data_IF_451857028320
#
_entry.id   IF_451857028320
#
_cell.length_a   1.000
_cell.length_b   1.000
_cell.length_c   1.000
_cell.angle_alpha   90.00
_cell.angle_beta   90.00
_cell.angle_gamma   90.00
#
_symmetry.space_group_name_H-M   'P 1'
#
loop_
_entity.id
_entity.type
_entity.pdbx_description
1 polymer ?
#
# COMPACT_ATOMS: atom_id res chain seq x y z
N UNK A 1 -9.14 -9.17 17.49
CA UNK A 1 -9.19 -9.56 16.22
C UNK A 1 -7.95 -9.13 15.49
N UNK A 2 -7.62 -9.82 14.28
CA UNK A 2 -5.62 -9.27 13.83
C UNK A 2 -6.62 -8.22 12.96
N UNK A 3 -5.00 -7.42 13.17
CA UNK A 3 -5.23 -6.28 11.70
C UNK A 3 -4.81 -6.92 10.84
N UNK A 4 -5.18 -5.98 9.52
CA UNK A 4 -4.85 -6.58 8.38
C UNK A 4 -4.18 -4.98 7.19
N UNK A 5 -3.22 -5.39 6.51
CA UNK A 5 -2.25 -4.69 6.07
C UNK A 5 -2.81 -4.65 4.17
N UNK A 6 -3.02 -3.58 3.91
CA UNK A 6 -3.65 -3.13 2.33
C UNK A 6 -2.07 -2.81 1.97
N UNK A 7 -1.77 -3.28 0.89
CA UNK A 7 -0.45 -2.96 -0.31
C UNK A 7 -0.96 -2.44 -1.41
N UNK A 8 -0.90 -1.06 -1.89
CA UNK A 8 -1.11 0.10 -2.56
C UNK A 8 0.00 -0.02 -3.90
N UNK A 9 -0.74 -0.69 -5.10
CA UNK A 9 0.82 -0.12 -6.04
C UNK A 9 0.91 0.01 -7.23
N UNK A 10 1.05 0.41 -8.49
CA UNK A 10 0.97 0.36 -9.81
C UNK A 10 1.37 -0.93 -10.64
N UNK A 11 0.74 -1.76 -10.76
CA UNK A 11 1.26 -2.76 -11.66
C UNK A 11 2.48 -2.45 -12.57
N UNK A 12 2.21 -2.02 -13.19
CA UNK A 12 3.53 -1.56 -14.56
C UNK A 12 4.12 -0.93 -14.07
N UNK A 13 4.93 -0.87 -12.40
CA UNK A 13 5.53 0.27 -11.64
C UNK A 13 5.82 -0.96 -10.47
N UNK A 14 5.85 -0.97 -9.53
CA UNK A 14 5.80 -2.25 -8.56
C UNK A 14 5.58 -3.63 -8.61
N UNK A 15 4.53 -4.34 -9.46
CA UNK A 15 3.99 -5.51 -8.96
C UNK A 15 5.26 -6.64 -8.51
N UNK A 16 6.43 -6.94 -8.84
CA UNK A 16 7.17 -7.58 -8.18
C UNK A 16 7.61 -7.49 -7.00
N UNK A 17 8.09 -6.18 -6.73
CA UNK A 17 8.25 -5.52 -5.18
C UNK A 17 7.11 -6.20 -4.13
N UNK A 18 6.03 -6.02 -5.09
CA UNK A 18 4.68 -5.92 -3.95
C UNK A 18 4.17 -7.36 -3.86
N UNK A 19 4.56 -8.70 -4.69
CA UNK A 19 4.53 -9.71 -4.59
C UNK A 19 5.67 -10.09 -3.58
N UNK A 20 6.92 -10.24 -3.77
CA UNK A 20 7.49 -10.04 -2.80
C UNK A 20 7.51 -10.09 -1.09
N UNK A 21 6.82 -8.63 -1.04
CA UNK A 21 6.90 -8.18 0.04
C UNK A 21 5.60 -8.50 0.63
N UNK A 22 4.40 -8.95 -0.06
CA UNK A 22 3.57 -9.11 0.33
C UNK A 22 3.26 -10.85 0.59
N UNK A 23 4.74 -11.88 -0.11
CA UNK A 23 4.62 -13.08 0.54
C UNK A 23 5.60 -12.78 1.83
N UNK A 24 6.40 -11.86 2.21
CA UNK A 24 7.41 -11.99 2.99
C UNK A 24 6.65 -11.50 4.55
N UNK A 25 4.98 -10.39 4.26
CA UNK A 25 4.92 -10.28 5.55
C UNK A 25 3.50 -11.40 5.75
N UNK A 26 3.10 -11.98 4.79
CA UNK A 26 2.27 -13.61 4.94
C UNK A 26 3.27 -14.16 5.70
N UNK A 27 3.89 -14.82 5.50
CA UNK A 27 5.16 -15.66 6.19
C UNK A 27 5.03 -14.84 7.58
N UNK A 28 5.20 -13.67 8.01
CA UNK A 28 5.19 -12.83 9.02
C UNK A 28 3.94 -12.76 9.91
N UNK A 29 2.37 -12.38 9.14
CA UNK A 29 1.56 -11.95 9.82
C UNK A 29 0.71 -12.93 9.60
N UNK A 30 0.42 -13.83 8.42
CA UNK A 30 -0.46 -15.00 7.93
C UNK A 30 -1.11 -14.38 6.59
N UNK A 31 -1.44 -15.11 5.85
CA UNK A 31 -1.96 -14.92 4.82
C UNK A 31 -3.43 -13.98 4.74
N UNK A 32 -4.20 -14.54 5.21
CA UNK A 32 -5.24 -13.55 6.02
C UNK A 32 -5.03 -12.27 6.42
N UNK A 33 -4.04 -12.03 6.37
CA UNK A 33 -3.54 -10.63 7.20
C UNK A 33 -2.74 -9.40 6.04
N UNK A 34 -3.00 -9.97 4.71
CA UNK A 34 -2.47 -9.46 3.80
C UNK A 34 -3.12 -8.98 2.61
N UNK A 35 -3.40 -7.82 2.36
CA UNK A 35 -5.02 -7.78 1.39
C UNK A 35 -3.46 -6.86 -0.38
N UNK A 36 -3.72 -7.00 -0.89
CA UNK A 36 -3.16 -6.67 -1.85
C UNK A 36 -4.20 -6.71 -3.41
N UNK A 37 -4.15 -5.66 -4.09
CA UNK A 37 -4.40 -5.71 -5.37
C UNK A 37 -5.58 -6.25 -5.71
N UNK A 38 -7.06 -5.50 -5.87
CA UNK A 38 -8.36 -5.73 -6.25
C UNK A 38 -8.55 -6.35 -7.52
N UNK A 39 -7.91 -6.89 -8.10
CA UNK A 39 -7.57 -7.66 -9.14
C UNK A 39 -8.71 -8.59 -9.46
N UNK A 40 -8.87 -9.83 -7.99
CA UNK A 40 -10.13 -10.66 -8.35
C UNK A 40 -11.28 -10.12 -7.70
N UNK A 41 -11.88 -9.26 -8.03
CA UNK A 41 -13.10 -8.57 -8.86
C UNK A 41 -13.74 -9.68 -9.56
N UNK A 42 -14.58 -10.33 -8.55
CA UNK A 42 -15.50 -11.30 -9.40
C UNK A 42 -16.40 -10.61 -10.20
N UNK A 43 -16.87 -11.13 -11.37
CA UNK A 43 -17.28 -10.30 -12.74
C UNK A 43 -19.12 -9.82 -11.96
N UNK A 44 -19.62 -8.23 -12.15
CA UNK A 44 -20.45 -8.08 -11.07
C UNK A 44 -20.16 -7.31 -10.13
N UNK A 45 -18.98 -7.48 -9.29
CA UNK A 45 -18.77 -6.82 -7.98
C UNK A 45 -18.76 -5.04 -8.36
N UNK A 46 -19.05 -4.38 -7.56
CA UNK A 46 -18.58 -2.78 -7.75
C UNK A 46 -17.03 -2.78 -7.07
N UNK A 47 -15.97 -2.12 -7.59
CA UNK A 47 -14.70 -1.34 -7.02
C UNK A 47 -15.05 -1.03 -5.62
N UNK A 48 -15.89 0.18 -5.36
CA UNK A 48 -16.06 1.08 -4.37
C UNK A 48 -16.26 -0.36 -2.47
N UNK A 49 -17.30 -0.85 -3.04
CA UNK A 49 -17.88 -2.25 -2.06
C UNK A 49 -16.79 -3.37 -2.08
N UNK A 50 -15.52 -3.40 -2.87
CA UNK A 50 -14.76 -4.45 -2.49
C UNK A 50 -13.03 -3.76 -1.79
N UNK A 51 -13.42 -2.31 -2.45
CA UNK A 51 -12.36 -2.01 -1.53
C UNK A 51 -12.74 -1.97 -0.15
N UNK A 52 -13.90 -1.32 0.28
CA UNK A 52 -14.55 -1.06 1.56
C UNK A 52 -14.65 -2.17 2.40
N UNK A 53 -14.73 -3.53 1.70
CA UNK A 53 -14.85 -4.84 2.56
C UNK A 53 -13.23 -4.85 3.18
N UNK A 54 -12.21 -4.81 1.78
CA UNK A 54 -10.71 -4.97 2.42
C UNK A 54 -10.27 -4.02 3.14
N UNK A 55 -10.93 -2.96 3.09
CA UNK A 55 -10.28 -1.94 4.50
C UNK A 55 -11.01 -2.20 5.60
N UNK A 56 -11.92 -2.99 5.94
CA UNK A 56 -12.41 -2.88 7.06
C UNK A 56 -11.73 -3.71 8.07
N UNK A 57 -10.43 -4.66 7.27
CA UNK A 57 -9.83 -5.20 7.94
C UNK A 57 -8.70 -4.64 8.06
N UNK A 58 -8.21 -3.40 7.78
CA UNK A 58 -7.19 -3.14 7.64
C UNK A 58 -6.88 -1.93 8.57
N UNK A 59 -5.67 -2.12 9.41
CA UNK A 59 -5.05 -0.91 10.36
C UNK A 59 -4.23 -0.22 9.46
N UNK A 60 -3.32 -0.68 8.20
CA UNK A 60 -2.24 0.01 7.58
C UNK A 60 -2.41 -0.08 6.23
N UNK A 61 -2.06 1.09 5.65
CA UNK A 61 -2.17 0.78 4.03
C UNK A 61 -0.31 1.29 3.71
N UNK A 62 0.73 0.11 3.42
CA UNK A 62 1.63 1.03 2.71
C UNK A 62 1.44 1.08 0.99
N UNK A 63 1.65 2.12 0.62
CA UNK A 63 1.79 2.70 -0.81
C UNK A 63 2.93 1.89 -1.29
N UNK A 64 3.10 1.77 -2.27
CA UNK A 64 4.32 1.33 -3.18
C UNK A 64 4.44 2.51 -4.10
N UNK A 65 5.78 2.76 -4.42
CA UNK A 65 6.03 4.15 -4.89
C UNK A 65 7.52 4.17 -5.38
N UNK A 66 7.30 3.53 -6.87
CA UNK A 66 8.62 3.63 -7.73
C UNK A 66 8.56 4.49 -8.70
N UNK A 67 9.17 3.96 -9.61
CA UNK A 67 9.75 5.35 -10.85
C UNK A 67 9.02 5.70 -11.48
N UNK A 68 7.68 5.02 -12.14
CA UNK A 68 6.58 5.27 -12.49
C UNK A 68 5.07 5.70 -12.02
N UNK A 69 5.06 5.29 -10.43
CA UNK A 69 4.09 5.80 -9.86
C UNK A 69 3.29 7.03 -10.15
N UNK A 70 4.37 8.14 -9.78
CA UNK A 70 3.96 9.61 -10.62
C UNK A 70 3.42 9.98 -11.62
N UNK A 71 3.99 9.57 -12.57
CA UNK A 71 3.98 9.94 -14.43
C UNK A 71 3.18 8.72 -14.80
N UNK A 72 2.68 7.54 -14.17
CA UNK A 72 2.02 6.64 -14.90
C UNK A 72 0.86 7.02 -15.65
N UNK A 73 0.85 6.46 -17.38
CA UNK A 73 -0.22 7.30 -17.70
C UNK A 73 -1.16 6.44 -18.54
N UNK A 74 -2.08 6.96 -18.79
CA UNK A 74 -3.54 5.88 -19.53
C UNK A 74 -2.78 5.90 -21.29
N UNK A 75 -4.16 4.88 -21.99
CA UNK A 75 -3.94 4.84 -22.93
C UNK A 75 -4.01 6.07 -23.87
N UNK A 76 -4.34 6.93 -23.59
CA UNK A 76 -4.31 8.82 -24.32
C UNK A 76 -3.10 9.85 -23.61
N UNK A 77 -2.57 9.23 -23.33
CA UNK A 77 -1.24 9.74 -22.41
C UNK A 77 -1.68 11.21 -21.46
N UNK A 78 -2.84 10.60 -20.71
CA UNK A 78 -3.32 11.16 -19.68
C UNK A 78 -2.94 10.44 -17.99
N UNK A 79 -1.99 11.68 -17.17
CA UNK A 79 -1.26 10.86 -15.80
C UNK A 79 -2.53 10.17 -15.53
N UNK A 80 -2.07 9.25 -14.84
CA UNK A 80 -3.55 8.54 -14.07
C UNK A 80 -4.00 8.65 -13.12
N UNK A 81 -2.67 9.78 -11.84
CA UNK A 81 -2.84 10.50 -10.96
C UNK A 81 -4.24 11.51 -10.96
N UNK A 82 -4.14 11.76 -12.00
CA UNK A 82 -5.15 13.06 -12.26
C UNK A 82 -6.55 12.49 -12.71
N UNK A 83 -7.27 11.29 -12.88
CA UNK A 83 -8.26 10.78 -12.84
C UNK A 83 -9.08 10.34 -11.80
N UNK A 84 -10.29 11.34 -11.26
CA UNK A 84 -10.86 10.86 -10.53
C UNK A 84 -11.11 9.42 -10.16
N UNK A 85 -11.42 8.30 -11.14
CA UNK A 85 -11.81 7.19 -11.16
C UNK A 85 -10.41 6.10 -11.02
N UNK A 86 -9.31 6.89 -11.42
CA UNK A 86 -7.88 5.94 -10.88
C UNK A 86 -7.79 5.07 -9.92
N UNK A 87 -7.68 3.95 -10.11
CA UNK A 87 -7.66 2.79 -8.50
C UNK A 87 -6.79 2.98 -7.45
N UNK A 88 -5.19 3.34 -7.40
CA UNK A 88 -4.75 3.42 -6.76
C UNK A 88 -4.85 4.69 -5.82
N UNK A 89 -5.33 5.81 -7.03
CA UNK A 89 -6.11 7.40 -6.21
C UNK A 89 -7.23 7.04 -4.86
N UNK A 90 -8.30 5.60 -6.01
CA UNK A 90 -8.81 6.09 -4.72
C UNK A 90 -9.15 5.14 -3.76
N UNK A 91 -8.01 3.83 -3.75
CA UNK A 91 -7.27 3.34 -2.36
C UNK A 91 -7.09 4.03 -1.48
N UNK A 92 -5.81 5.04 -1.33
CA UNK A 92 -5.51 5.70 -0.89
C UNK A 92 -6.42 6.35 -0.36
N UNK A 93 -6.70 7.78 -1.36
CA UNK A 93 -8.11 8.42 -0.81
C UNK A 93 -8.85 7.90 -0.07
N UNK A 94 -9.62 6.92 0.03
CA UNK A 94 -10.15 6.25 0.87
C UNK A 94 -9.29 5.73 2.23
N UNK A 95 -8.57 5.08 2.03
CA UNK A 95 -7.62 5.23 3.36
C UNK A 95 -7.29 6.33 4.38
N UNK A 96 -7.30 7.50 3.49
CA UNK A 96 -6.25 8.42 4.09
C UNK A 96 -8.10 9.24 4.69
N UNK A 97 -9.26 9.26 3.80
CA UNK A 97 -10.57 9.80 4.79
C UNK A 97 -11.28 8.71 5.92
N UNK A 98 -11.02 7.58 6.16
CA UNK A 98 -11.31 5.95 7.02
C UNK A 98 -10.59 6.53 8.37
N UNK A 99 -9.58 7.49 8.28
CA UNK A 99 -8.28 7.39 9.29
C UNK A 99 -7.77 6.12 9.43
N UNK A 100 -7.66 5.27 8.19
CA UNK A 100 -6.23 4.27 8.33
C UNK A 100 -4.81 5.04 7.96
N UNK A 101 -4.02 4.27 8.84
CA UNK A 101 -2.32 4.29 8.66
C UNK A 101 -2.23 4.42 7.02
N UNK A 102 -1.37 5.53 6.74
CA UNK A 102 -0.86 5.21 5.25
C UNK A 102 0.41 5.81 5.31
N UNK A 103 1.25 4.88 4.86
CA UNK A 103 3.07 5.00 4.86
C UNK A 103 3.22 4.54 3.15
N UNK A 104 3.62 5.97 3.07
CA UNK A 104 4.39 5.63 1.50
C UNK A 104 5.79 5.20 1.70
N UNK A 105 5.86 4.43 0.74
CA UNK A 105 7.33 3.26 1.07
C UNK A 105 7.80 3.63 -0.83
N UNK A 106 9.09 3.81 -0.08
CA UNK A 106 9.89 4.54 -1.79
C UNK A 106 10.81 3.12 -2.09
N UNK A 107 10.28 2.28 -3.17
CA UNK A 107 11.01 1.73 -3.61
C UNK A 107 12.49 2.08 -5.18
N UNK A 108 13.09 1.13 -5.01
CA UNK A 108 14.26 1.05 -5.74
C UNK A 108 15.01 3.17 -6.08
N UNK A 109 15.21 3.26 -4.55
CA UNK A 109 16.01 4.32 -4.48
C UNK A 109 15.05 6.29 -5.37
N UNK A 110 13.84 5.70 -5.35
CA UNK A 110 12.81 6.81 -5.82
C UNK A 110 12.21 7.88 -4.43
N UNK A 111 12.68 8.81 -5.07
CA UNK A 111 12.55 9.99 -3.98
C UNK A 111 10.84 9.98 -3.77
N UNK A 112 10.08 10.70 -3.19
CA UNK A 112 9.22 10.98 -2.14
C UNK A 112 8.49 11.81 -3.43
N UNK A 113 7.35 11.90 -4.20
CA UNK A 113 6.74 12.38 -4.47
C UNK A 113 6.75 14.06 -4.00
N UNK A 114 6.50 15.01 -5.07
CA UNK A 114 5.92 16.57 -4.57
C UNK A 114 4.80 16.78 -4.14
N UNK A 115 4.34 17.14 -3.07
CA UNK A 115 3.15 17.90 -2.81
C UNK A 115 2.26 18.24 -3.84
N UNK A 116 3.15 18.96 -4.37
CA UNK A 116 2.03 20.14 -6.02
C UNK A 116 1.56 19.54 -6.77
N UNK A 117 2.39 18.18 -7.04
CA UNK A 117 2.60 17.41 -8.11
C UNK A 117 0.96 16.22 -8.20
N UNK A 118 0.87 16.43 -6.71
CA UNK A 118 -0.63 15.16 -6.40
C UNK A 118 -1.65 15.76 -5.94
N UNK A 119 -3.13 14.80 -6.56
CA UNK A 119 -4.16 15.50 -6.15
C UNK A 119 -4.50 16.27 -4.92
N UNK A 120 -5.40 16.89 -4.54
CA UNK A 120 -5.54 17.44 -3.31
C UNK A 120 -5.80 16.56 -2.10
N UNK A 121 -6.68 15.47 -2.96
CA UNK A 121 -7.00 14.79 -1.43
C UNK A 121 -5.83 13.51 -1.39
N UNK A 122 -4.94 13.07 -2.15
CA UNK A 122 -3.73 12.68 -1.92
C UNK A 122 -2.52 13.22 -0.92
N UNK A 123 -2.25 14.34 -1.38
CA UNK A 123 -1.21 15.53 -0.41
C UNK A 123 -0.75 15.22 1.42
N UNK A 124 -1.41 14.51 2.32
CA UNK A 124 -1.43 14.30 2.98
C UNK A 124 -0.81 12.78 3.34
N UNK A 125 -0.92 12.26 1.98
CA UNK A 125 0.26 11.06 1.82
C UNK A 125 1.73 11.27 2.16
N UNK A 126 2.11 12.63 1.17
CA UNK A 126 3.34 12.86 1.40
C UNK A 126 3.68 13.61 2.72
N UNK A 127 2.94 13.81 3.82
CA UNK A 127 3.02 14.75 4.80
C UNK A 127 3.88 13.29 5.70
N UNK A 128 3.34 12.28 5.69
CA UNK A 128 3.38 11.10 6.38
C UNK A 128 4.82 10.78 6.44
N UNK A 129 5.15 9.78 7.51
CA UNK A 129 6.87 9.89 7.98
C UNK A 129 6.71 8.49 6.78
N UNK A 130 7.53 8.34 5.68
CA UNK A 130 8.25 7.21 4.65
C UNK A 130 9.20 6.03 4.79
N UNK A 131 8.76 5.12 4.39
CA UNK A 131 10.05 3.71 4.68
C UNK A 131 10.83 3.97 3.18
N UNK A 132 11.46 2.77 3.30
CA UNK A 132 12.53 2.65 2.43
C UNK A 132 12.58 1.02 2.10
N UNK A 133 12.37 0.16 0.87
CA UNK A 133 12.73 -0.61 0.25
C UNK A 133 13.29 -0.49 -0.44
N UNK A 134 14.57 -1.31 -0.39
CA UNK A 134 15.24 -1.61 -1.82
C UNK A 134 15.52 -3.16 -2.02
N UNK A 135 16.16 -3.77 -2.80
CA UNK A 135 16.45 -5.20 -3.62
C UNK A 135 18.42 -5.17 -2.29
N UNK A 136 18.70 -3.76 -2.71
CA UNK A 136 20.35 -4.58 -2.36
C UNK A 136 19.97 -4.28 -0.33
N UNK A 137 19.09 -3.91 0.30
CA UNK A 137 19.31 -4.09 1.71
C UNK A 137 17.81 -4.11 1.96
N UNK A 138 17.29 -5.19 1.32
CA UNK A 138 15.90 -6.14 1.54
C UNK A 138 15.68 -7.13 2.92
N UNK A 139 16.91 -7.37 3.01
CA UNK A 139 16.61 -8.20 4.47
C UNK A 139 17.02 -6.95 6.09
N UNK A 140 16.88 -6.24 5.43
CA UNK A 140 17.25 -4.98 6.77
C UNK A 140 16.09 -4.17 6.52
N UNK A 141 15.65 -3.62 5.67
CA UNK A 141 14.33 -2.80 5.16
C UNK A 141 12.82 -3.71 5.54
N UNK A 142 12.92 -4.87 5.02
CA UNK A 142 12.18 -5.70 5.31
C UNK A 142 11.88 -5.54 7.20
N UNK A 143 12.99 -5.64 8.09
CA UNK A 143 12.78 -5.76 9.49
C UNK A 143 12.51 -4.84 9.54
N UNK A 144 12.92 -3.83 9.35
CA UNK A 144 12.40 -2.07 10.00
C UNK A 144 11.05 -2.16 10.01
N UNK A 145 10.75 -2.71 8.89
CA UNK A 145 9.26 -2.52 8.15
C UNK A 145 8.35 -3.36 9.30
N UNK A 146 9.25 -5.03 9.59
CA UNK A 146 8.48 -5.70 10.58
C UNK A 146 8.20 -5.07 11.98
N UNK A 147 9.16 -4.26 12.01
CA UNK A 147 9.42 -3.67 13.76
C UNK A 147 8.81 -2.64 13.59
N UNK A 148 7.95 -2.28 13.11
CA UNK A 148 6.76 -0.77 12.53
C UNK A 148 5.62 -1.23 12.78
N UNK A 149 5.46 -2.34 12.39
CA UNK A 149 4.27 -3.11 11.90
C UNK A 149 3.82 -3.87 13.43
N UNK A 150 4.95 -4.10 13.78
CA UNK A 150 4.54 -4.87 15.30
C UNK A 150 3.85 -4.42 16.60
N UNK A 151 4.21 -2.66 16.24
CA UNK A 151 3.83 -1.57 17.36
C UNK A 151 2.43 -1.47 16.99
N UNK A 152 1.88 -1.63 15.60
CA UNK A 152 0.64 -0.96 15.56
C UNK A 152 -0.51 -1.94 16.29
N UNK A 153 -1.81 -1.43 16.74
CA UNK A 153 -2.79 -1.92 17.45
C UNK A 153 -3.39 -3.57 16.02
N UNK A 154 -3.13 -4.11 16.84
CA UNK A 154 -3.92 -5.95 16.35
C UNK A 154 -3.07 -6.36 15.46
N UNK A 155 -1.93 -6.28 15.08
CA UNK A 155 -0.61 -6.57 14.76
C UNK A 155 0.16 -7.40 15.27
N UNK A 156 0.57 -9.16 15.67
CA UNK A 156 0.88 -9.78 16.24
C UNK A 156 1.36 -10.67 14.93
N UNK A 157 3.11 -10.96 15.53
CA UNK A 157 3.67 -11.75 14.19
C UNK A 157 3.30 -13.48 14.96
N UNK A 158 3.10 -13.99 13.89
CA UNK A 158 3.31 -15.75 13.77
C UNK A 158 3.82 -16.36 14.71
N UNK A 159 3.52 -17.09 15.34
CA UNK A 159 4.25 -17.79 16.35
C UNK A 159 4.70 -17.09 17.28
N UNK A 160 4.41 -15.60 17.80
CA UNK A 160 4.57 -14.58 18.82
C UNK A 160 3.71 -15.17 20.11
N UNK A 161 4.54 -15.46 21.37
CA UNK A 161 4.27 -16.08 22.87
C UNK A 161 2.34 -14.90 22.56
N UNK A 162 1.79 -15.48 23.05
CA UNK A 162 0.46 -14.67 23.62
C UNK A 162 0.93 -13.72 25.16
N UNK A 163 0.38 -12.03 24.65
CA UNK A 163 0.65 -10.86 25.76
C UNK A 163 0.08 -11.50 26.94
#
# INVERSE_FOLDING_TARGET
MAGGIFISYRRDDTRHVAGRLAGDLMDRFGAESIFRDIDSIDAGDEFPRRLDKALNHCVLMLVLIGRQWLGATDGQQRRRLDDPNDWVRLEIATALRRGIRVVPVMVEDTALPPEDQLPEELRPLVRRQARMLSDARWRGDLQAMVDFVVKLPGMTPLGAAPA
#
